data_IF_427810772408
#
_entry.id   IF_427810772408
#
_cell.length_a   1.000
_cell.length_b   1.000
_cell.length_c   1.000
_cell.angle_alpha   90.00
_cell.angle_beta   90.00
_cell.angle_gamma   90.00
#
_symmetry.space_group_name_H-M   'P 1'
#
loop_
_entity.id
_entity.type
_entity.pdbx_description
1 polymer ?
#
# COMPACT_ATOMS: atom_id res chain seq x y z
N UNK A 1 5.76 12.35 -3.62
CA UNK A 1 5.64 11.35 -2.75
C UNK A 1 4.21 11.43 -1.96
N UNK A 2 3.85 9.58 -1.43
CA UNK A 2 2.32 9.69 -0.95
C UNK A 2 2.28 10.52 0.76
N UNK A 3 1.32 10.70 1.12
CA UNK A 3 0.92 11.03 2.63
C UNK A 3 1.41 10.34 4.22
N UNK A 4 0.95 8.97 3.61
CA UNK A 4 0.95 7.82 4.34
C UNK A 4 1.70 7.56 5.30
N UNK A 5 3.01 7.31 4.90
CA UNK A 5 4.44 7.34 5.98
C UNK A 5 5.42 8.48 5.65
N UNK A 6 5.06 9.85 5.66
CA UNK A 6 5.83 10.58 4.51
C UNK A 6 7.04 10.62 5.38
N UNK A 7 7.41 10.58 6.60
CA UNK A 7 9.23 10.55 7.52
C UNK A 7 9.49 9.43 6.57
N UNK A 8 9.09 8.30 6.49
CA UNK A 8 9.32 7.10 6.44
C UNK A 8 9.90 6.58 5.24
N UNK A 9 9.21 7.08 4.10
CA UNK A 9 9.29 7.07 2.62
C UNK A 9 10.64 8.28 2.11
N UNK A 10 10.14 9.50 3.12
CA UNK A 10 11.37 10.56 2.49
C UNK A 10 12.75 9.65 3.21
N UNK A 11 12.93 9.09 4.31
CA UNK A 11 14.29 8.79 4.64
C UNK A 11 14.98 7.24 3.70
N UNK A 12 13.77 6.57 3.10
CA UNK A 12 14.26 5.25 2.36
C UNK A 12 14.37 5.70 0.79
N UNK A 13 13.46 6.75 0.17
CA UNK A 13 13.75 6.53 -1.26
C UNK A 13 14.39 7.95 -1.30
N UNK A 14 14.54 9.11 -0.61
CA UNK A 14 15.27 10.71 -1.03
C UNK A 14 16.79 10.01 -0.27
N UNK A 15 16.93 9.17 0.96
CA UNK A 15 18.33 8.63 1.50
C UNK A 15 19.33 8.01 0.04
N UNK A 16 18.31 6.98 -0.43
CA UNK A 16 19.31 6.44 -1.24
C UNK A 16 19.49 6.96 -2.63
N UNK A 17 18.76 7.93 -2.94
CA UNK A 17 19.09 8.69 -4.56
C UNK A 17 19.54 9.79 -3.87
N UNK A 18 19.81 10.34 -3.04
CA UNK A 18 21.04 11.10 -2.71
C UNK A 18 22.68 10.54 -2.08
N UNK A 19 22.88 9.14 -1.13
CA UNK A 19 23.74 8.51 -1.59
C UNK A 19 24.35 8.05 -2.51
N UNK A 20 23.60 7.63 -4.14
CA UNK A 20 23.91 7.73 -5.09
C UNK A 20 24.26 8.84 -5.90
N UNK A 21 24.75 9.84 -5.17
CA UNK A 21 24.95 11.52 -5.95
C UNK A 21 24.42 12.43 -6.68
N UNK A 22 22.82 12.17 -6.56
CA UNK A 22 21.86 12.57 -7.61
C UNK A 22 21.38 13.91 -6.62
N UNK A 23 21.06 14.49 -7.20
CA UNK A 23 20.35 16.21 -7.73
C UNK A 23 18.53 16.09 -7.73
N UNK A 24 17.80 16.28 -6.62
CA UNK A 24 16.64 15.57 -6.27
C UNK A 24 15.25 17.00 -6.24
N UNK A 25 14.82 17.21 -7.35
CA UNK A 25 13.33 17.59 -7.20
C UNK A 25 12.29 16.98 -6.39
N UNK A 26 11.63 17.01 -5.50
CA UNK A 26 11.33 16.57 -4.40
C UNK A 26 9.55 17.14 -4.01
N UNK A 27 8.61 16.32 -4.71
CA UNK A 27 7.12 16.93 -4.28
C UNK A 27 6.23 16.30 -3.42
N UNK A 28 5.95 17.09 -2.30
CA UNK A 28 5.34 16.50 -1.28
C UNK A 28 4.21 16.13 -1.70
N UNK A 29 3.31 15.38 -0.86
CA UNK A 29 1.77 15.41 -0.40
C UNK A 29 1.37 16.44 0.09
N UNK A 30 0.47 16.99 -0.97
CA UNK A 30 -0.03 18.04 -0.08
C UNK A 30 -1.06 18.05 1.31
N UNK A 31 -1.12 16.84 1.75
CA UNK A 31 -2.42 16.28 2.89
C UNK A 31 -1.08 16.46 4.24
N UNK A 32 0.66 16.35 3.77
CA UNK A 32 1.55 15.95 4.67
C UNK A 32 3.22 17.11 4.39
N UNK A 33 2.89 18.42 4.19
CA UNK A 33 4.04 19.08 3.23
C UNK A 33 4.68 19.62 4.50
N UNK A 34 4.53 19.85 6.03
CA UNK A 34 5.39 20.06 6.57
C UNK A 34 6.29 19.61 7.36
N UNK A 35 6.73 17.96 7.31
CA UNK A 35 7.85 17.44 7.58
C UNK A 35 8.89 17.78 6.47
N UNK A 36 8.93 17.86 5.53
CA UNK A 36 10.00 18.03 4.90
C UNK A 36 10.37 19.56 4.38
N UNK A 37 9.32 20.38 4.99
CA UNK A 37 10.01 22.04 5.16
C UNK A 37 10.64 21.93 5.79
N UNK A 38 10.85 21.15 7.32
CA UNK A 38 11.50 21.46 8.34
C UNK A 38 12.04 20.58 8.78
N UNK A 39 12.46 19.35 7.49
CA UNK A 39 13.72 18.52 7.89
C UNK A 39 14.85 19.32 6.99
N UNK A 40 15.76 19.45 7.67
CA UNK A 40 17.42 20.24 7.51
C UNK A 40 17.79 19.97 5.92
N UNK A 41 18.07 20.46 4.77
CA UNK A 41 18.59 20.04 3.48
C UNK A 41 19.62 20.10 3.57
N UNK A 42 20.54 19.16 2.41
CA UNK A 42 21.67 19.19 2.37
C UNK A 42 22.02 20.75 1.74
N UNK A 43 23.60 20.57 1.14
CA UNK A 43 24.06 21.85 0.30
C UNK A 43 22.71 21.76 -0.59
N UNK A 44 22.88 23.59 -1.33
CA UNK A 44 22.00 23.93 -1.87
C UNK A 44 22.24 23.68 -3.15
N UNK A 45 21.28 23.66 -3.63
CA UNK A 45 20.51 22.68 -5.26
C UNK A 45 20.58 21.19 -5.09
N UNK A 46 21.14 20.20 -3.70
CA UNK A 46 21.24 19.18 -4.12
C UNK A 46 19.71 18.28 -3.74
N UNK A 47 18.75 18.84 -2.97
CA UNK A 47 17.09 18.56 -2.54
C UNK A 47 17.03 19.85 -2.72
N UNK A 48 15.82 20.05 -3.71
CA UNK A 48 14.51 21.16 -3.82
C UNK A 48 13.38 20.49 -3.20
N UNK A 49 12.76 21.24 -2.22
CA UNK A 49 11.63 20.72 -2.05
C UNK A 49 10.67 21.51 -2.68
N UNK A 50 9.36 21.26 -3.26
CA UNK A 50 8.00 21.83 -3.71
C UNK A 50 7.18 21.13 -3.49
N UNK A 51 6.02 21.64 -2.15
CA UNK A 51 4.89 21.34 -1.98
C UNK A 51 3.80 22.39 -2.72
N UNK A 52 2.92 21.30 -3.07
CA UNK A 52 2.09 21.95 -4.57
C UNK A 52 0.63 20.42 -4.65
N UNK A 53 0.01 20.55 -5.34
CA UNK A 53 -1.02 19.66 -6.05
C UNK A 53 -0.38 18.62 -6.98
N UNK A 54 -1.16 17.55 -6.84
CA UNK A 54 -0.63 16.90 -8.23
C UNK A 54 -0.61 17.12 -9.40
N UNK A 55 -1.63 17.67 -9.94
CA UNK A 55 -1.55 17.83 -11.31
C UNK A 55 -1.50 19.32 -12.06
N UNK A 56 -0.41 19.96 -10.84
CA UNK A 56 -0.19 21.31 -11.33
C UNK A 56 1.40 20.68 -11.22
N UNK A 57 2.20 21.01 -9.48
CA UNK A 57 3.79 20.92 -9.11
C UNK A 57 4.19 19.51 -9.35
N UNK A 58 3.28 18.24 -9.51
CA UNK A 58 3.72 16.94 -9.92
C UNK A 58 4.16 16.89 -10.94
N UNK A 59 2.80 16.90 -11.58
CA UNK A 59 3.09 16.94 -13.69
C UNK A 59 3.91 18.27 -14.00
N UNK A 60 4.03 19.13 -13.27
CA UNK A 60 4.88 19.54 -13.91
C UNK A 60 6.41 19.23 -13.56
N UNK A 61 6.82 18.91 -12.43
CA UNK A 61 8.24 18.25 -12.43
C UNK A 61 8.42 16.77 -13.05
N UNK A 62 7.69 16.13 -13.10
CA UNK A 62 7.63 15.04 -13.49
C UNK A 62 7.18 14.83 -15.40
N UNK A 63 6.83 15.95 -16.26
CA UNK A 63 7.08 16.47 -17.40
C UNK A 63 8.26 16.68 -17.77
N UNK A 64 9.16 17.29 -16.89
CA UNK A 64 10.21 18.57 -17.23
C UNK A 64 11.25 17.87 -18.10
N UNK A 65 11.78 18.66 -18.68
CA UNK A 65 12.71 17.98 -20.14
C UNK A 65 14.26 17.61 -19.55
N UNK A 66 14.37 18.36 -18.53
CA UNK A 66 15.89 18.22 -17.60
C UNK A 66 15.49 17.17 -16.45
N UNK A 67 14.55 17.20 -16.15
CA UNK A 67 14.76 15.86 -15.26
C UNK A 67 15.06 14.21 -16.03
N UNK A 68 15.88 13.87 -15.95
CA UNK A 68 16.56 12.68 -16.07
C UNK A 68 15.87 11.04 -15.85
N UNK A 69 15.02 11.43 -14.71
CA UNK A 69 14.40 10.53 -13.83
C UNK A 69 13.08 10.25 -13.10
N UNK A 70 12.28 9.64 -13.47
CA UNK A 70 10.68 10.13 -12.58
C UNK A 70 11.26 8.57 -11.47
N UNK A 71 10.35 8.97 -10.29
CA UNK A 71 9.65 7.97 -9.32
C UNK A 71 8.77 8.46 -8.78
N UNK A 72 6.93 7.76 -9.27
CA UNK A 72 5.96 8.63 -8.49
C UNK A 72 4.99 7.27 -8.05
N UNK A 73 4.18 7.66 -7.36
CA UNK A 73 2.89 6.78 -6.42
C UNK A 73 1.47 6.99 -7.10
N UNK A 74 1.64 7.41 -8.70
CA UNK A 74 0.38 7.37 -9.39
C UNK A 74 0.82 7.02 -10.82
N UNK A 75 -0.16 6.11 -11.75
CA UNK A 75 0.31 6.12 -12.78
C UNK A 75 0.02 6.93 -14.04
N UNK A 76 -0.79 8.08 -13.64
CA UNK A 76 -0.98 9.12 -14.50
C UNK A 76 0.91 9.56 -14.97
N UNK A 77 2.06 9.04 -14.55
CA UNK A 77 3.18 9.71 -14.99
C UNK A 77 3.52 9.03 -16.23
N UNK A 78 3.59 7.84 -15.96
CA UNK A 78 3.99 7.22 -16.96
C UNK A 78 3.52 7.32 -18.52
N UNK A 79 2.29 7.91 -18.91
CA UNK A 79 1.64 8.17 -20.19
C UNK A 79 2.08 9.92 -20.50
N UNK A 80 2.79 10.10 -19.55
CA UNK A 80 3.08 11.91 -20.01
C UNK A 80 4.82 11.99 -20.30
N UNK A 81 5.36 10.97 -20.28
CA UNK A 81 6.59 11.33 -20.75
C UNK A 81 7.49 9.55 -21.01
N UNK A 82 8.59 10.13 -21.69
CA UNK A 82 9.44 9.05 -22.13
C UNK A 82 10.67 8.67 -21.60
N UNK A 83 10.86 9.83 -19.92
CA UNK A 83 12.22 9.27 -19.55
C UNK A 83 11.88 7.67 -18.54
N UNK A 84 12.96 7.23 -18.04
CA UNK A 84 12.58 6.04 -17.30
C UNK A 84 11.81 6.81 -16.17
N UNK A 85 10.33 5.86 -15.49
CA UNK A 85 9.70 5.67 -15.02
C UNK A 85 9.96 4.71 -13.55
N UNK A 86 10.23 4.99 -12.27
CA UNK A 86 9.32 3.78 -11.12
C UNK A 86 8.31 4.12 -10.85
N UNK A 87 7.31 3.18 -10.64
CA UNK A 87 6.46 2.84 -9.92
C UNK A 87 5.90 2.41 -8.62
N UNK A 88 5.56 2.87 -7.70
CA UNK A 88 4.91 1.96 -6.60
C UNK A 88 3.67 2.43 -6.35
N UNK A 89 2.67 1.86 -6.73
CA UNK A 89 0.87 2.03 -6.52
C UNK A 89 0.25 0.90 -5.37
N UNK A 90 -0.66 1.21 -5.19
CA UNK A 90 -1.09 0.98 -3.86
C UNK A 90 -1.87 -0.48 -4.18
N UNK A 91 -2.07 -1.71 -3.38
CA UNK A 91 -2.33 -2.93 -3.14
C UNK A 91 -3.38 -3.55 -2.98
N UNK A 92 -3.27 -4.83 -3.12
CA UNK A 92 -4.71 -5.65 -2.27
C UNK A 92 -3.78 -6.80 -1.84
N UNK A 93 -2.65 -6.73 -0.81
CA UNK A 93 -1.91 -7.98 -0.64
C UNK A 93 -2.73 -9.02 0.21
N UNK A 94 -2.76 -10.12 0.31
CA UNK A 94 -3.53 -11.47 0.36
C UNK A 94 -2.52 -11.81 2.01
N UNK A 95 -3.41 -12.35 2.94
CA UNK A 95 -2.62 -12.87 3.99
C UNK A 95 -3.11 -14.11 4.46
N UNK A 96 -2.40 -15.09 3.86
CA UNK A 96 -2.87 -16.60 3.85
C UNK A 96 -2.40 -17.47 5.50
N UNK A 97 -3.58 -17.57 5.78
CA UNK A 97 -3.07 -18.24 7.22
C UNK A 97 -3.55 -19.79 6.84
N UNK A 98 -2.74 -20.90 6.79
CA UNK A 98 -2.90 -21.99 6.69
C UNK A 98 -3.48 -22.87 8.00
N UNK A 99 -4.11 -23.89 8.03
CA UNK A 99 -4.26 -24.92 9.21
C UNK A 99 -3.26 -24.96 10.28
N UNK A 100 -2.67 -25.51 10.30
CA UNK A 100 -1.38 -25.27 10.88
C UNK A 100 -0.64 -24.30 11.01
N UNK A 101 -1.33 -22.88 11.21
CA UNK A 101 -0.49 -21.63 11.52
C UNK A 101 -0.92 -21.37 12.91
N UNK A 102 0.20 -20.64 13.79
CA UNK A 102 -0.22 -20.17 14.84
C UNK A 102 -1.18 -18.79 14.18
N UNK A 103 -2.71 -18.99 14.92
CA UNK A 103 -3.54 -18.12 14.13
C UNK A 103 -3.33 -16.68 15.75
N UNK A 104 -3.05 -16.99 16.53
CA UNK A 104 -2.85 -15.91 17.43
C UNK A 104 -1.90 -14.68 17.17
N UNK A 105 -0.31 -15.29 16.41
CA UNK A 105 0.01 -14.82 16.06
C UNK A 105 -0.12 -13.99 14.78
N UNK A 106 -0.90 -14.86 14.39
CA UNK A 106 -1.50 -14.10 12.78
C UNK A 106 -2.15 -12.98 12.66
N UNK A 107 -3.12 -13.02 13.64
CA UNK A 107 -4.04 -12.27 14.18
C UNK A 107 -3.73 -10.83 14.38
N UNK A 108 -2.62 -11.11 15.71
CA UNK A 108 -1.96 -10.02 16.16
C UNK A 108 -1.32 -9.05 14.87
N UNK A 109 -0.59 -9.87 14.17
CA UNK A 109 -0.20 -9.08 12.91
C UNK A 109 -0.86 -8.48 11.82
N UNK A 110 -1.72 -9.34 11.94
CA UNK A 110 -2.86 -8.37 11.00
C UNK A 110 -3.81 -6.92 11.49
N UNK A 111 -3.71 -7.04 12.83
CA UNK A 111 -4.05 -5.66 13.51
C UNK A 111 -3.52 -4.92 13.20
N UNK A 112 -2.01 -5.17 13.88
CA UNK A 112 -1.46 -4.03 13.25
C UNK A 112 -0.85 -3.17 12.09
N UNK A 113 -1.00 -4.32 10.91
CA UNK A 113 -0.64 -3.74 9.80
C UNK A 113 -1.35 -3.40 9.03
N UNK A 114 -3.12 -3.32 9.44
CA UNK A 114 -3.97 -2.77 8.59
C UNK A 114 -4.51 -1.51 9.11
N UNK A 115 -4.90 -1.21 10.40
CA UNK A 115 -6.05 -0.09 10.58
C UNK A 115 -5.47 1.16 11.26
N UNK A 116 -4.12 1.57 10.84
CA UNK A 116 -3.62 2.70 10.85
C UNK A 116 -3.90 3.82 10.40
N UNK A 117 -3.85 3.85 9.05
CA UNK A 117 -3.83 4.95 7.55
C UNK A 117 -5.35 5.43 7.98
N UNK A 118 -5.64 7.24 8.41
CA UNK A 118 -6.62 7.99 8.05
C UNK A 118 -6.23 9.41 8.10
N UNK A 119 -6.50 10.17 6.54
CA UNK A 119 -6.13 11.48 6.75
C UNK A 119 -7.17 12.77 6.61
N UNK A 120 -7.79 12.69 5.58
CA UNK A 120 -9.01 13.79 5.38
C UNK A 120 -10.03 13.28 4.77
N UNK A 121 -11.06 13.94 4.50
CA UNK A 121 -12.28 14.42 4.26
C UNK A 121 -12.65 13.36 3.07
N UNK A 122 -11.61 13.45 1.86
CA UNK A 122 -11.89 12.56 0.66
C UNK A 122 -11.67 10.84 0.95
N UNK A 123 -10.74 10.64 1.50
CA UNK A 123 -10.67 9.63 2.05
C UNK A 123 -11.64 8.83 2.89
N UNK A 124 -11.83 9.71 3.88
CA UNK A 124 -12.55 9.06 4.78
C UNK A 124 -13.82 8.95 3.96
N UNK A 125 -14.65 9.93 3.32
CA UNK A 125 -15.58 9.13 2.54
C UNK A 125 -15.52 8.16 1.17
N UNK A 126 -14.79 8.07 0.22
CA UNK A 126 -13.90 6.89 0.11
C UNK A 126 -14.32 5.46 0.51
N UNK A 127 -13.45 5.70 1.95
CA UNK A 127 -13.89 4.90 3.09
C UNK A 127 -14.93 4.00 3.06
N UNK A 128 -15.90 5.04 3.86
CA UNK A 128 -17.76 4.83 4.27
C UNK A 128 -18.30 4.23 2.75
N UNK A 129 -18.24 5.04 2.03
CA UNK A 129 -18.76 4.21 0.66
C UNK A 129 -18.08 2.59 0.30
N UNK A 130 -16.95 2.45 -0.10
CA UNK A 130 -16.30 1.11 0.30
C UNK A 130 -17.25 -0.03 1.24
N UNK A 131 -17.55 0.56 2.67
CA UNK A 131 -18.09 -0.25 3.94
C UNK A 131 -19.79 -0.73 3.34
N UNK A 132 -20.18 0.89 2.78
CA UNK A 132 -21.57 0.61 2.49
C UNK A 132 -21.36 -0.09 1.08
N UNK A 133 -20.56 -0.54 0.22
CA UNK A 133 -20.74 -1.52 -1.43
C UNK A 133 -20.57 -2.96 -0.47
N UNK A 134 -19.67 -3.35 1.23
CA UNK A 134 -19.85 -4.44 1.91
C UNK A 134 -20.82 -4.81 2.02
N UNK A 135 -21.59 -4.02 2.58
CA UNK A 135 -23.33 -3.85 3.07
C UNK A 135 -24.01 -4.69 2.23
N UNK A 136 -24.46 -3.48 1.11
CA UNK A 136 -24.69 -3.75 0.21
C UNK A 136 -24.64 -4.86 -0.97
N UNK A 137 -23.64 -5.73 -1.45
CA UNK A 137 -22.75 -6.69 -1.68
C UNK A 137 -23.42 -7.68 -0.75
N UNK A 138 -24.01 -7.88 0.06
CA UNK A 138 -24.32 -8.93 1.23
C UNK A 138 -22.84 -9.65 2.29
N UNK A 139 -21.87 -8.70 2.62
CA UNK A 139 -21.19 -9.48 3.09
C UNK A 139 -21.23 -8.96 4.70
N UNK A 140 -21.16 -9.83 5.49
CA UNK A 140 -21.32 -9.99 6.85
C UNK A 140 -20.14 -8.52 7.80
N UNK A 141 -21.25 -7.82 8.25
CA UNK A 141 -20.50 -7.04 8.98
C UNK A 141 -20.23 -7.27 10.69
N UNK A 142 -19.02 -7.93 10.86
CA UNK A 142 -18.75 -8.68 12.16
C UNK A 142 -18.41 -7.60 13.41
N UNK A 143 -17.73 -6.54 12.85
CA UNK A 143 -17.30 -4.69 13.57
C UNK A 143 -16.90 -3.83 12.94
N UNK A 144 -17.18 -2.84 13.72
CA UNK A 144 -17.05 -1.44 12.69
C UNK A 144 -18.04 -0.80 12.13
N UNK A 145 -18.06 -0.46 11.05
CA UNK A 145 -18.35 0.50 9.49
C UNK A 145 -18.80 1.62 9.84
N UNK A 146 -18.83 2.33 11.50
CA UNK A 146 -18.99 3.78 11.46
C UNK A 146 -17.95 4.42 11.71
N UNK A 147 -18.61 5.86 12.02
CA UNK A 147 -17.61 7.06 12.21
C UNK A 147 -17.34 6.80 14.12
N UNK A 148 -16.26 7.05 14.65
CA UNK A 148 -15.72 7.13 15.69
C UNK A 148 -16.10 9.20 15.62
N UNK A 149 -16.91 9.72 16.45
CA UNK A 149 -17.15 10.82 17.33
C UNK A 149 -17.53 12.11 15.83
N UNK A 150 -17.83 13.11 16.43
CA UNK A 150 -18.65 14.30 15.82
C UNK A 150 -17.14 15.05 14.78
N UNK A 151 -15.93 15.41 15.12
CA UNK A 151 -15.20 15.96 14.50
C UNK A 151 -14.20 14.97 14.53
N UNK A 152 -12.81 15.23 12.78
CA UNK A 152 -12.27 14.39 12.51
C UNK A 152 -12.38 13.71 11.66
N UNK A 153 -11.38 12.44 10.91
CA UNK A 153 -11.42 11.26 9.78
C UNK A 153 -11.70 10.32 10.68
N UNK A 154 -12.51 10.06 11.27
CA UNK A 154 -11.94 8.37 12.09
C UNK A 154 -13.01 7.51 12.00
N UNK A 155 -12.70 6.34 11.54
CA UNK A 155 -13.73 5.31 10.79
C UNK A 155 -12.97 4.31 12.33
N UNK A 156 -14.25 3.48 12.56
CA UNK A 156 -14.29 2.37 13.39
C UNK A 156 -13.44 1.10 12.80
N UNK A 157 -12.48 0.21 13.61
CA UNK A 157 -12.19 -0.81 12.70
C UNK A 157 -12.99 -1.55 12.61
N UNK A 158 -12.96 -2.28 10.63
CA UNK A 158 -13.72 -2.43 10.20
C UNK A 158 -13.83 -3.81 9.51
N UNK A 159 -14.44 -5.15 10.10
CA UNK A 159 -14.13 -5.98 9.74
C UNK A 159 -15.47 -6.69 8.93
N UNK A 160 -15.17 -7.74 8.04
CA UNK A 160 -16.30 -7.91 6.81
C UNK A 160 -15.71 -9.47 6.93
N UNK A 161 -16.97 -10.76 7.30
CA UNK A 161 -17.15 -11.69 7.08
C UNK A 161 -17.43 -12.03 5.70
N UNK A 162 -17.71 -13.30 5.21
CA UNK A 162 -18.31 -13.73 4.03
C UNK A 162 -18.27 -13.40 3.05
N UNK A 163 -17.36 -12.71 2.60
CA UNK A 163 -16.57 -11.63 1.55
C UNK A 163 -16.61 -12.72 0.09
N UNK A 164 -17.19 -12.26 -0.84
CA UNK A 164 -16.69 -13.38 -2.05
C UNK A 164 -15.87 -12.34 -3.07
N UNK A 165 -15.31 -13.02 -3.85
CA UNK A 165 -14.13 -11.94 -4.72
C UNK A 165 -15.13 -11.48 -5.81
N UNK A 166 -15.53 -11.54 -6.20
CA UNK A 166 -16.31 -10.54 -6.99
C UNK A 166 -16.61 -9.08 -6.30
N UNK A 167 -16.78 -9.32 -4.91
CA UNK A 167 -17.49 -8.14 -4.26
C UNK A 167 -16.33 -6.97 -4.28
N UNK A 168 -16.70 -5.51 -4.69
CA UNK A 168 -15.67 -4.71 -4.86
C UNK A 168 -14.68 -4.49 -3.56
N UNK A 169 -14.92 -4.68 -2.16
CA UNK A 169 -14.18 -4.75 -1.16
C UNK A 169 -13.43 -5.63 -1.50
N UNK A 170 -13.34 -6.85 -1.41
CA UNK A 170 -12.91 -7.66 -2.22
C UNK A 170 -11.13 -7.58 -3.06
N UNK A 171 -11.64 -6.94 -4.10
CA UNK A 171 -11.42 -6.48 -5.29
C UNK A 171 -10.18 -5.15 -5.16
N UNK A 172 -10.85 -4.04 -5.10
CA UNK A 172 -10.15 -3.08 -4.50
C UNK A 172 -9.67 -2.89 -3.74
N UNK A 173 -8.60 -1.47 -3.75
CA UNK A 173 -8.21 -0.88 -2.70
C UNK A 173 -8.62 0.26 -1.96
N UNK A 174 -9.45 -0.02 -0.79
CA UNK A 174 -9.91 0.50 0.25
C UNK A 174 -8.82 1.82 1.24
N UNK A 175 -7.70 1.56 0.88
CA UNK A 175 -6.90 2.39 2.29
C UNK A 175 -7.38 2.80 3.00
N UNK A 176 -8.08 2.00 3.81
CA UNK A 176 -8.58 2.36 5.34
C UNK A 176 -8.68 1.15 6.23
N UNK A 177 -9.07 1.20 7.87
CA UNK A 177 -9.29 0.71 8.26
C UNK A 177 -10.25 -0.44 8.30
N UNK A 178 -10.18 -1.48 7.10
CA UNK A 178 -11.43 -2.36 6.57
C UNK A 178 -10.82 -3.69 6.44
N UNK A 179 -10.74 -4.41 7.00
CA UNK A 179 -10.30 -6.08 6.75
C UNK A 179 -11.40 -6.98 5.98
N UNK A 180 -11.47 -7.70 4.98
CA UNK A 180 -12.03 -8.48 4.68
C UNK A 180 -11.39 -10.12 4.82
N UNK A 181 -11.95 -11.09 5.31
CA UNK A 181 -11.91 -12.51 5.69
C UNK A 181 -12.94 -13.31 4.42
N UNK A 182 -11.49 -13.83 3.60
CA UNK A 182 -11.86 -15.28 2.84
C UNK A 182 -11.90 -16.52 3.12
N UNK A 183 -12.55 -17.25 3.28
CA UNK A 183 -12.46 -18.85 3.53
C UNK A 183 -12.21 -19.65 2.56
N UNK A 184 -11.09 -20.56 2.37
CA UNK A 184 -10.47 -21.26 0.98
C UNK A 184 -10.27 -22.78 2.10
N UNK A 185 -10.65 -24.01 0.83
CA UNK A 185 -10.34 -25.43 0.96
C UNK A 185 -8.89 -25.93 1.10
N UNK A 186 -8.28 -25.65 0.28
CA UNK A 186 -6.67 -25.19 -0.35
C UNK A 186 -6.16 -24.77 -0.82
N UNK A 187 -4.74 -25.33 -1.13
CA UNK A 187 -3.60 -24.07 -1.01
C UNK A 187 -3.65 -23.98 -2.46
N UNK A 188 -4.02 -24.73 -3.57
CA UNK A 188 -4.36 -24.30 -4.93
C UNK A 188 -5.35 -23.73 -5.43
N UNK A 189 -6.23 -23.61 -4.12
CA UNK A 189 -7.94 -22.62 -4.05
C UNK A 189 -6.86 -21.21 -3.77
N UNK A 190 -6.30 -21.26 -2.91
CA UNK A 190 -5.86 -19.68 -1.72
C UNK A 190 -5.13 -19.28 -3.35
N UNK A 191 -3.84 -19.88 -3.72
CA UNK A 191 -2.89 -19.26 -4.49
C UNK A 191 -3.93 -18.85 -5.83
N UNK A 192 -4.63 -19.42 -6.27
CA UNK A 192 -5.33 -19.03 -7.22
C UNK A 192 -6.56 -17.70 -7.16
N UNK A 193 -6.91 -17.71 -5.99
CA UNK A 193 -7.47 -16.38 -5.52
C UNK A 193 -6.94 -15.36 -5.44
N UNK A 194 -5.25 -15.74 -4.54
CA UNK A 194 -4.67 -14.78 -4.41
C UNK A 194 -4.23 -13.76 -5.49
N UNK A 195 -3.32 -14.57 -6.33
CA UNK A 195 -3.21 -14.30 -7.54
C UNK A 195 -4.21 -13.77 -8.72
N UNK A 196 -5.47 -14.09 -8.60
CA UNK A 196 -6.77 -13.50 -9.18
C UNK A 196 -6.89 -12.05 -9.21
N UNK A 197 -5.88 -11.11 -8.99
CA UNK A 197 -6.07 -9.59 -8.69
C UNK A 197 -5.12 -8.92 -9.63
N UNK A 198 -5.27 -7.59 -9.84
CA UNK A 198 -4.44 -6.70 -11.25
C UNK A 198 -3.13 -6.12 -9.87
N UNK A 199 -3.23 -6.61 -8.79
CA UNK A 199 -2.37 -6.18 -7.93
C UNK A 199 -1.47 -6.99 -7.34
N UNK A 200 -0.04 -6.48 -6.87
CA UNK A 200 1.11 -8.07 -6.61
C UNK A 200 2.07 -7.28 -5.71
N UNK A 201 1.48 -6.89 -4.90
CA UNK A 201 2.73 -6.07 -4.36
C UNK A 201 3.17 -6.92 -2.82
N UNK A 202 2.82 -6.84 -2.20
CA UNK A 202 3.35 -8.33 -0.94
C UNK A 202 2.17 -8.96 -0.74
N UNK A 203 2.76 -9.90 -0.29
CA UNK A 203 2.00 -11.49 0.19
C UNK A 203 2.38 -11.80 1.62
N UNK A 204 1.51 -12.19 2.78
CA UNK A 204 1.92 -13.15 3.89
C UNK A 204 1.45 -14.41 3.94
N UNK A 205 2.25 -14.87 4.59
CA UNK A 205 1.93 -16.92 4.22
C UNK A 205 2.07 -17.75 5.70
N UNK A 206 1.28 -17.38 6.21
CA UNK A 206 1.54 -17.89 8.05
C UNK A 206 0.87 -19.53 7.55
N UNK A 207 2.16 -20.91 8.18
CA UNK A 207 2.20 -22.43 8.01
C UNK A 207 3.49 -22.84 9.08
N UNK A 208 3.27 -23.84 9.64
CA UNK A 208 4.53 -24.11 10.46
C UNK A 208 4.97 -24.82 9.18
N UNK A 209 4.57 -25.54 8.19
CA UNK A 209 5.51 -26.40 7.29
C UNK A 209 6.34 -25.61 6.75
N UNK A 210 7.36 -26.31 6.33
CA UNK A 210 8.09 -25.29 5.38
C UNK A 210 7.88 -25.66 3.82
N UNK A 211 7.45 -26.95 3.71
CA UNK A 211 6.99 -27.44 2.46
C UNK A 211 5.94 -26.36 1.67
N UNK A 212 4.94 -26.33 2.54
CA UNK A 212 3.57 -25.25 2.36
C UNK A 212 4.20 -24.01 1.89
N UNK A 213 5.32 -23.54 2.71
CA UNK A 213 5.62 -22.14 2.96
C UNK A 213 6.46 -22.15 1.37
N UNK A 214 6.95 -22.84 1.01
CA UNK A 214 8.33 -22.84 -0.13
C UNK A 214 7.25 -22.95 -1.16
N UNK A 215 6.10 -23.89 -1.27
CA UNK A 215 5.43 -23.51 -2.58
C UNK A 215 4.32 -22.17 -2.63
N UNK A 216 3.84 -21.54 -1.60
CA UNK A 216 3.49 -20.53 -1.52
C UNK A 216 3.94 -19.28 -1.98
N UNK A 217 5.42 -19.56 -1.37
CA UNK A 217 5.87 -18.58 -1.47
C UNK A 217 6.96 -18.37 -3.25
N UNK A 218 6.77 -19.53 -4.06
CA UNK A 218 7.32 -19.33 -5.03
C UNK A 218 5.80 -19.51 -6.23
N UNK A 219 4.57 -19.85 -5.31
CA UNK A 219 3.20 -19.35 -6.19
C UNK A 219 2.64 -18.15 -6.39
N UNK A 220 2.82 -17.49 -5.60
CA UNK A 220 2.37 -15.90 -5.22
C UNK A 220 3.33 -15.22 -6.27
N UNK A 221 1.82 -14.41 -7.24
CA UNK A 221 2.30 -14.04 -8.04
C UNK A 221 2.62 -11.93 -7.18
N UNK A 222 3.74 -11.55 -6.33
CA UNK A 222 3.62 -10.90 -5.84
C UNK A 222 5.10 -10.62 -5.83
N UNK A 223 5.53 -8.82 -5.39
CA UNK A 223 6.94 -8.72 -5.00
C UNK A 223 7.64 -9.15 -3.75
N UNK A 224 7.12 -8.88 -3.37
CA UNK A 224 7.56 -9.52 -1.65
C UNK A 224 6.62 -10.46 -0.76
N UNK A 225 7.23 -11.43 -0.47
CA UNK A 225 6.27 -13.05 0.65
C UNK A 225 7.13 -12.74 2.04
N UNK A 226 6.14 -12.63 2.64
CA UNK A 226 6.45 -12.64 4.13
C UNK A 226 6.00 -13.84 4.55
N UNK A 227 6.89 -14.81 5.45
CA UNK A 227 6.53 -16.15 6.26
C UNK A 227 6.56 -16.08 7.53
N UNK A 228 5.81 -15.76 8.19
CA UNK A 228 5.48 -16.05 9.91
C UNK A 228 5.48 -14.61 9.93
N UNK A 229 5.52 -13.55 9.26
CA UNK A 229 5.83 -11.93 9.99
C UNK A 229 4.68 -11.39 8.57
N UNK A 230 4.32 -10.06 8.74
CA UNK A 230 4.16 -9.33 8.28
C UNK A 230 4.31 -7.43 7.90
N UNK A 231 4.59 -6.99 6.89
CA UNK A 231 4.86 -5.27 7.22
C UNK A 231 6.68 -5.74 7.84
N UNK A 232 7.30 -6.41 7.47
CA UNK A 232 8.60 -6.90 8.18
C UNK A 232 9.58 -5.91 7.19
N UNK A 233 9.94 -4.76 7.16
CA UNK A 233 10.76 -4.18 6.69
C UNK A 233 12.17 -4.01 6.95
N UNK A 234 13.25 -4.47 6.05
CA UNK A 234 13.94 -3.67 6.05
C UNK A 234 14.84 -2.84 5.90
N UNK A 235 16.04 -1.67 5.70
CA UNK A 235 16.68 -0.59 5.02
C UNK A 235 17.66 -1.54 3.87
N UNK A 236 17.82 -2.98 3.77
CA UNK A 236 18.75 -3.47 2.39
C UNK A 236 17.04 -4.49 2.00
N UNK A 237 16.09 -4.58 1.91
CA UNK A 237 15.32 -5.29 1.45
C UNK A 237 14.78 -4.67 0.17
N UNK A 238 14.50 -5.10 -1.35
CA UNK A 238 14.26 -4.52 -2.31
C UNK A 238 12.96 -4.51 -2.53
N UNK A 239 12.03 -3.45 -2.27
CA UNK A 239 10.48 -3.59 -2.59
C UNK A 239 10.50 -3.69 -4.11
N UNK A 240 10.40 -4.97 -4.60
CA UNK A 240 9.66 -5.01 -5.91
C UNK A 240 8.24 -5.13 -5.91
N UNK A 241 7.68 -5.29 -7.11
CA UNK A 241 6.29 -5.38 -7.29
C UNK A 241 6.05 -6.06 -8.91
N UNK A 242 4.80 -6.70 -8.62
CA UNK A 242 4.43 -7.36 -9.69
C UNK A 242 3.17 -6.76 -10.38
N UNK A 243 2.56 -6.74 -11.89
CA UNK A 243 1.56 -6.39 -12.52
C UNK A 243 1.80 -4.63 -12.68
N UNK A 244 0.61 -4.26 -12.37
CA UNK A 244 0.13 -2.97 -12.43
C UNK A 244 0.82 -2.07 -11.05
N UNK A 245 1.45 -2.49 -9.96
CA UNK A 245 1.86 -1.90 -9.03
C UNK A 245 3.61 -1.03 -8.75
N UNK A 246 4.05 -1.73 -9.49
CA UNK A 246 5.59 -1.46 -10.08
C UNK A 246 6.42 -2.42 -11.15
N UNK A 247 7.74 -1.78 -11.61
CA UNK A 247 8.62 -2.00 -12.68
C UNK A 247 9.58 -1.35 -12.41
#
# INVERSE_FOLDING_TARGET
MPWNLPMLLFAWKIGLALACGNALALKTAEQTPAFALYAGLPAEGVLNIVSGFGPTAGTAIAGHMEVDKAKSYSDSLQKATLKPVTLELGGKSPMIIVDDADVDQAVELRHSALFFNQIDDKQFKKILGYIKSGLDSGASLITGGERIGSKGYVIEPTIFSDVKDDMAIAKDEIFGPVQTILKFNDLDEAIKRANNSRYGLAAGVFTSNIGKANTLARALEVGTVWVKCFDSFRGIQDERAWKREGY
#
